data_IF_079044350862
#
_entry.id   IF_079044350862
#
_cell.length_a   1.000
_cell.length_b   1.000
_cell.length_c   1.000
_cell.angle_alpha   90.00
_cell.angle_beta   90.00
_cell.angle_gamma   90.00
#
_symmetry.space_group_name_H-M   'P 1'
#
loop_
_entity.id
_entity.type
_entity.pdbx_description
1 polymer ?
#
# COMPACT_ATOMS: atom_id res chain seq x y z
N UNK A 1 -23.50 6.50 -7.00
CA UNK A 1 -22.54 7.44 -7.14
C UNK A 1 -21.24 7.48 -6.36
N UNK A 2 -19.80 7.92 -7.47
CA UNK A 2 -19.00 7.72 -6.89
C UNK A 2 -18.15 8.86 -6.22
N UNK A 3 -17.89 9.07 -4.85
CA UNK A 3 -17.19 10.41 -3.95
C UNK A 3 -15.90 10.96 -4.76
N UNK A 4 -16.57 11.79 -5.31
CA UNK A 4 -15.66 12.55 -6.28
C UNK A 4 -14.76 14.12 -5.33
N UNK A 5 -15.13 13.74 -4.26
CA UNK A 5 -14.52 15.27 -3.21
C UNK A 5 -12.94 15.54 -3.01
N UNK A 6 -12.42 14.43 -2.75
CA UNK A 6 -10.87 14.49 -3.28
C UNK A 6 -10.37 14.92 -4.88
N UNK A 7 -11.49 14.28 -6.27
CA UNK A 7 -10.76 14.90 -7.05
C UNK A 7 -11.12 16.69 -7.58
N UNK A 8 -12.15 16.82 -6.74
CA UNK A 8 -12.97 18.42 -7.26
C UNK A 8 -11.86 19.27 -6.61
N UNK A 9 -11.22 18.68 -5.11
CA UNK A 9 -10.66 19.65 -5.05
C UNK A 9 -9.23 19.83 -5.35
N UNK A 10 -8.48 18.75 -6.13
CA UNK A 10 -7.50 18.75 -7.05
C UNK A 10 -7.47 19.48 -8.31
N UNK A 11 -8.98 19.12 -8.90
CA UNK A 11 -9.19 20.32 -9.97
C UNK A 11 -9.64 21.60 -9.63
N UNK A 12 -9.81 22.00 -8.49
CA UNK A 12 -10.34 23.63 -7.83
C UNK A 12 -8.93 23.84 -8.01
N UNK A 13 -8.27 23.32 -7.29
CA UNK A 13 -6.79 24.22 -6.69
C UNK A 13 -5.46 23.49 -8.36
N UNK A 14 -6.29 23.36 -8.96
CA UNK A 14 -5.14 23.05 -10.27
C UNK A 14 -4.23 24.34 -11.23
N UNK A 15 -4.26 25.52 -10.75
CA UNK A 15 -4.02 26.98 -10.67
C UNK A 15 -3.02 27.07 -9.52
N UNK A 16 -3.04 26.44 -8.25
CA UNK A 16 -1.84 26.62 -7.39
C UNK A 16 -1.05 25.55 -7.97
N UNK A 17 -1.31 24.09 -8.05
CA UNK A 17 -0.17 23.16 -8.25
C UNK A 17 0.15 23.20 -9.34
N UNK A 18 0.03 24.39 -10.80
CA UNK A 18 0.87 24.22 -11.58
C UNK A 18 1.75 25.05 -11.38
N UNK A 19 1.71 26.06 -10.62
CA UNK A 19 2.51 26.89 -9.96
C UNK A 19 4.19 26.26 -9.16
N UNK A 20 3.27 25.41 -8.87
CA UNK A 20 4.18 24.48 -7.62
C UNK A 20 5.27 23.69 -8.00
N UNK A 21 6.79 23.70 -7.84
CA UNK A 21 7.47 23.03 -8.56
C UNK A 21 6.81 21.12 -7.86
N UNK A 22 6.53 20.23 -8.08
CA UNK A 22 6.25 19.14 -8.12
C UNK A 22 7.47 18.20 -8.75
N UNK A 23 7.83 16.97 -8.01
CA UNK A 23 8.47 15.76 -8.63
C UNK A 23 7.75 15.08 -9.79
N UNK A 24 8.08 14.30 -10.47
CA UNK A 24 7.19 13.61 -11.87
C UNK A 24 6.29 12.81 -11.01
N UNK A 25 6.56 12.08 -10.08
CA UNK A 25 5.99 10.62 -9.64
C UNK A 25 4.05 11.94 -8.98
N UNK A 26 4.51 13.33 -8.63
CA UNK A 26 3.17 14.02 -8.16
C UNK A 26 2.64 14.96 -9.26
N UNK A 27 3.38 15.01 -10.21
CA UNK A 27 2.90 15.50 -11.42
C UNK A 27 1.78 14.40 -12.62
N UNK A 28 2.09 13.20 -12.16
CA UNK A 28 1.71 12.06 -13.08
C UNK A 28 0.19 11.88 -12.10
N UNK A 29 0.54 11.93 -11.10
CA UNK A 29 -0.54 11.69 -9.60
C UNK A 29 -1.75 12.40 -9.83
N UNK A 30 -1.54 14.25 -10.17
CA UNK A 30 -1.87 15.28 -9.95
C UNK A 30 -3.42 14.85 -11.13
N UNK A 31 -2.56 15.00 -12.29
CA UNK A 31 -3.62 15.20 -13.91
C UNK A 31 -4.08 13.34 -13.71
N UNK A 32 -3.70 12.53 -13.15
CA UNK A 32 -4.26 11.18 -13.17
C UNK A 32 -5.82 11.34 -12.65
N UNK A 33 -5.43 12.17 -11.25
CA UNK A 33 -6.57 12.51 -10.07
C UNK A 33 -7.59 13.11 -10.73
N UNK A 34 -7.15 14.51 -11.77
CA UNK A 34 -7.99 15.62 -12.21
C UNK A 34 -8.87 15.11 -13.19
N UNK A 35 -8.33 14.04 -14.07
CA UNK A 35 -8.81 13.49 -15.24
C UNK A 35 -9.69 11.98 -15.41
N UNK A 36 -9.24 11.71 -14.05
CA UNK A 36 -10.19 10.10 -13.90
C UNK A 36 -12.12 10.32 -14.49
N UNK A 37 -12.47 9.17 -14.73
CA UNK A 37 -13.90 9.00 -15.15
C UNK A 37 -14.20 10.92 -15.49
N UNK A 38 -13.51 11.08 -16.61
CA UNK A 38 -14.05 12.15 -17.57
C UNK A 38 -13.76 11.29 -19.08
N UNK A 39 -14.68 12.84 -20.22
CA UNK A 39 -14.09 12.13 -20.92
C UNK A 39 -13.23 12.02 -21.48
N UNK A 40 -11.61 13.06 -21.21
CA UNK A 40 -10.55 12.67 -21.57
C UNK A 40 -9.95 11.60 -21.37
N UNK A 41 -10.40 10.82 -20.74
CA UNK A 41 -9.96 9.48 -20.35
C UNK A 41 -10.64 8.29 -21.55
N UNK A 42 -11.86 8.41 -22.08
CA UNK A 42 -12.13 7.59 -23.47
C UNK A 42 -13.37 7.47 -22.79
N UNK A 43 -14.37 6.73 -23.16
CA UNK A 43 -15.80 5.98 -22.77
C UNK A 43 -16.21 4.34 -23.19
N UNK A 44 -16.45 4.22 -22.65
CA UNK A 44 -17.57 2.77 -23.20
C UNK A 44 -18.91 3.08 -23.34
N UNK A 45 -19.32 2.79 -24.03
CA UNK A 45 -20.32 3.15 -24.57
C UNK A 45 -21.45 1.87 -24.21
N UNK A 46 -22.76 1.74 -23.84
CA UNK A 46 -23.13 0.65 -23.05
C UNK A 46 -24.90 0.65 -24.01
N UNK A 47 -25.96 -0.56 -24.07
CA UNK A 47 -27.19 0.25 -24.30
C UNK A 47 -27.92 -0.65 -24.08
N UNK A 48 -29.03 -0.39 -23.13
CA UNK A 48 -29.85 -1.22 -22.80
C UNK A 48 -31.15 -1.96 -23.94
N UNK A 49 -32.46 -2.96 -23.58
CA UNK A 49 -32.77 -3.36 -24.93
C UNK A 49 -33.86 -2.45 -25.69
N UNK A 50 -34.34 -1.52 -24.65
CA UNK A 50 -34.86 -0.04 -24.86
C UNK A 50 -34.05 0.79 -25.50
N UNK A 51 -32.87 0.65 -26.13
CA UNK A 51 -32.15 1.50 -27.06
C UNK A 51 -31.39 2.94 -26.19
N UNK A 52 -31.48 3.07 -24.85
CA UNK A 52 -31.07 3.91 -24.23
C UNK A 52 -29.62 3.58 -23.81
N UNK A 53 -29.06 4.64 -24.37
CA UNK A 53 -27.50 4.88 -24.01
C UNK A 53 -26.96 5.52 -23.23
N UNK A 54 -25.94 4.28 -22.37
CA UNK A 54 -25.24 4.73 -21.05
C UNK A 54 -23.54 5.13 -21.39
N UNK A 55 -23.48 6.04 -21.30
CA UNK A 55 -22.44 6.43 -21.17
C UNK A 55 -20.89 7.03 -20.17
N UNK A 56 -19.80 5.67 -19.95
CA UNK A 56 -19.13 5.21 -18.90
C UNK A 56 -17.67 5.64 -19.23
N UNK A 57 -17.42 7.46 -18.87
CA UNK A 57 -15.77 7.33 -18.82
C UNK A 57 -14.90 6.10 -18.20
N UNK A 58 -13.85 6.23 -18.71
CA UNK A 58 -12.62 5.14 -18.36
C UNK A 58 -11.74 6.02 -17.28
N UNK A 59 -11.44 4.78 -16.54
CA UNK A 59 -10.82 5.19 -15.12
C UNK A 59 -9.29 5.36 -15.23
N UNK A 60 -8.70 6.63 -14.58
CA UNK A 60 -6.72 6.45 -14.96
C UNK A 60 -6.16 5.32 -14.66
N UNK A 61 -6.51 4.80 -13.83
CA UNK A 61 -6.18 3.38 -13.10
C UNK A 61 -4.97 3.74 -12.03
N UNK A 62 -4.52 4.92 -11.89
CA UNK A 62 -3.52 5.17 -10.78
C UNK A 62 -3.69 5.06 -9.65
N UNK A 63 -2.16 4.24 -8.79
CA UNK A 63 -2.78 3.95 -7.34
C UNK A 63 -3.00 4.72 -6.79
N UNK A 64 -3.14 6.11 -6.66
CA UNK A 64 -3.43 6.95 -5.69
C UNK A 64 -4.75 7.51 -5.62
N UNK A 65 -5.27 7.36 -7.20
CA UNK A 65 -6.66 8.14 -7.40
C UNK A 65 -7.93 6.61 -6.69
N UNK A 66 -8.31 7.84 -5.55
CA UNK A 66 -9.38 7.41 -4.42
C UNK A 66 -10.21 6.43 -5.54
N UNK A 67 -10.90 7.52 -6.53
CA UNK A 67 -12.11 6.46 -7.92
C UNK A 67 -12.09 5.20 -8.29
N UNK A 68 -10.61 4.83 -8.20
CA UNK A 68 -9.97 3.79 -8.99
C UNK A 68 -9.43 2.84 -7.94
N UNK A 69 -9.67 3.18 -7.10
CA UNK A 69 -8.48 2.02 -5.39
C UNK A 69 -9.93 1.18 -5.31
N UNK A 70 -10.95 1.08 -5.18
CA UNK A 70 -11.70 0.14 -4.09
C UNK A 70 -12.13 -1.19 -5.07
N UNK A 71 -12.19 -1.44 -6.47
CA UNK A 71 -11.98 -2.77 -6.55
C UNK A 71 -10.97 -3.27 -6.48
N UNK A 72 -9.76 -2.55 -7.05
CA UNK A 72 -8.27 -3.37 -6.91
C UNK A 72 -7.64 -3.45 -5.34
N UNK A 73 -8.60 -2.26 -4.84
CA UNK A 73 -8.00 -2.92 -3.47
C UNK A 73 -8.67 -4.51 -3.07
N UNK A 74 -9.82 -4.06 -3.25
CA UNK A 74 -10.76 -6.01 -2.94
C UNK A 74 -10.47 -6.48 -3.55
N UNK A 75 -9.83 -7.18 -4.90
CA UNK A 75 -9.11 -8.03 -5.37
C UNK A 75 -7.64 -8.33 -4.84
N UNK A 76 -7.30 -7.54 -4.38
CA UNK A 76 -5.84 -8.07 -4.02
C UNK A 76 -6.22 -8.20 -2.21
N UNK A 77 -6.88 -7.69 -1.68
CA UNK A 77 -7.34 -8.60 -1.01
C UNK A 77 -7.48 -9.51 -0.63
N UNK A 78 -8.72 -10.26 -1.47
CA UNK A 78 -8.84 -11.86 -1.49
C UNK A 78 -8.01 -12.19 -2.47
N UNK A 79 -7.15 -12.09 -3.16
CA UNK A 79 -6.22 -12.50 -3.57
C UNK A 79 -4.73 -13.03 -2.15
N UNK A 80 -4.39 -12.01 -2.08
CA UNK A 80 -3.91 -12.60 -0.34
C UNK A 80 -4.62 -13.31 0.61
N UNK A 81 -5.64 -12.99 1.04
CA UNK A 81 -6.65 -14.31 1.64
C UNK A 81 -6.07 -15.50 1.48
N UNK A 82 -6.32 -16.17 -0.01
CA UNK A 82 -6.53 -17.00 -0.63
C UNK A 82 -4.93 -17.72 -0.35
N UNK A 83 -3.78 -16.73 0.02
CA UNK A 83 -2.78 -17.30 -0.13
C UNK A 83 -1.90 -17.63 1.91
N UNK A 84 -3.18 -17.18 2.48
CA UNK A 84 -2.67 -16.89 4.07
C UNK A 84 -3.11 -18.28 4.16
N UNK A 85 -2.12 -18.71 5.20
CA UNK A 85 -2.34 -20.36 6.40
C UNK A 85 -3.58 -20.13 7.42
N UNK A 86 -3.63 -21.44 7.39
CA UNK A 86 -4.92 -21.30 8.51
C UNK A 86 -4.21 -21.49 10.35
N UNK A 87 -3.39 -20.05 10.20
CA UNK A 87 -2.85 -20.21 11.45
C UNK A 87 -2.77 -19.18 11.94
N UNK A 88 -2.26 -18.51 13.61
CA UNK A 88 -2.57 -17.46 13.80
C UNK A 88 -1.71 -16.48 12.92
N UNK A 89 -1.47 -15.13 13.46
CA UNK A 89 -0.45 -14.25 12.26
C UNK A 89 -0.04 -12.93 13.52
N UNK A 90 1.19 -12.75 13.86
CA UNK A 90 1.61 -11.30 14.37
C UNK A 90 1.68 -10.34 13.27
N UNK A 91 1.21 -9.01 14.62
CA UNK A 91 1.61 -8.02 13.70
C UNK A 91 2.44 -7.15 14.04
N UNK A 92 3.44 -6.67 13.30
CA UNK A 92 4.26 -6.14 13.97
C UNK A 92 4.41 -4.64 12.85
N UNK A 93 5.01 -3.72 13.61
CA UNK A 93 5.24 -2.51 13.11
C UNK A 93 6.50 -1.68 13.10
N UNK A 94 7.35 -1.59 12.20
CA UNK A 94 8.41 -0.91 12.27
C UNK A 94 8.38 0.29 12.05
N UNK A 95 8.84 1.37 12.63
CA UNK A 95 8.80 2.81 11.95
C UNK A 95 9.86 3.50 13.07
N UNK A 96 10.47 4.38 11.63
CA UNK A 96 11.88 5.35 12.01
C UNK A 96 12.12 6.59 12.82
N UNK A 97 12.88 6.95 13.44
CA UNK A 97 12.80 8.16 14.31
C UNK A 97 12.32 9.24 12.99
N UNK A 98 11.62 10.14 13.82
CA UNK A 98 11.53 11.21 12.69
C UNK A 98 12.46 12.19 12.51
N UNK A 99 13.67 12.38 13.30
CA UNK A 99 14.91 13.20 12.58
C UNK A 99 15.15 12.88 11.14
N UNK A 100 14.79 11.67 10.83
CA UNK A 100 15.14 11.39 9.52
C UNK A 100 14.32 11.53 8.41
N UNK A 101 13.15 12.65 8.88
CA UNK A 101 11.64 12.97 7.96
C UNK A 101 12.35 13.81 6.75
N UNK A 102 13.79 14.86 7.33
CA UNK A 102 14.30 15.32 5.90
C UNK A 102 14.98 14.64 5.28
N UNK A 103 15.53 13.38 5.81
CA UNK A 103 16.62 12.97 4.71
C UNK A 103 15.75 11.75 3.76
N UNK A 104 14.60 11.59 4.19
CA UNK A 104 13.55 10.33 3.70
C UNK A 104 12.73 11.56 2.79
N UNK A 105 12.95 12.73 2.98
CA UNK A 105 12.28 13.35 1.86
C UNK A 105 13.16 13.36 0.10
N UNK A 106 14.41 13.97 1.06
CA UNK A 106 15.37 13.19 -0.49
C UNK A 106 15.64 12.27 -1.20
N UNK A 107 15.12 11.30 -0.22
CA UNK A 107 15.95 10.02 -0.19
C UNK A 107 14.38 8.75 -0.17
N UNK A 108 13.62 8.82 -0.88
CA UNK A 108 12.53 8.21 -0.47
C UNK A 108 12.56 6.30 -0.74
N UNK A 109 12.97 6.70 -2.11
CA UNK A 109 13.44 5.11 -3.02
C UNK A 109 14.13 4.10 -2.16
N UNK A 110 15.79 5.21 -1.44
CA UNK A 110 16.40 4.10 -0.96
C UNK A 110 15.90 4.24 0.74
N UNK A 111 15.66 4.96 1.28
CA UNK A 111 14.72 4.84 2.90
C UNK A 111 13.63 3.88 2.83
N UNK A 112 13.10 3.70 1.58
CA UNK A 112 11.92 2.61 1.86
C UNK A 112 12.47 1.45 1.49
N UNK A 113 13.70 1.46 0.30
CA UNK A 113 14.21 0.09 0.60
C UNK A 113 15.17 -0.68 1.62
N UNK A 114 16.12 0.19 2.48
CA UNK A 114 16.16 0.22 3.98
C UNK A 114 15.21 -0.27 4.44
N UNK A 115 14.27 0.61 4.72
CA UNK A 115 13.13 -0.10 5.97
C UNK A 115 12.97 -0.66 5.13
N UNK A 116 12.20 -1.63 4.64
CA UNK A 116 11.72 -2.83 3.96
C UNK A 116 12.83 -4.06 4.31
N UNK A 117 13.75 -4.22 3.81
CA UNK A 117 15.09 -4.75 4.12
C UNK A 117 15.54 -4.93 5.14
N UNK A 118 15.67 -3.49 6.24
CA UNK A 118 16.01 -3.84 8.15
C UNK A 118 15.07 -4.79 8.84
N UNK A 119 13.87 -4.13 8.46
CA UNK A 119 12.90 -5.06 8.72
C UNK A 119 12.44 -6.56 8.85
N UNK A 120 12.53 -6.73 7.62
CA UNK A 120 12.57 -7.95 6.95
C UNK A 120 13.64 -8.97 7.83
N UNK A 121 15.07 -8.67 7.46
CA UNK A 121 16.06 -9.32 8.36
C UNK A 121 15.80 -9.32 9.87
N UNK A 122 15.36 -8.53 10.38
CA UNK A 122 15.30 -8.15 11.60
C UNK A 122 14.43 -9.35 12.29
N UNK A 123 13.57 -10.02 11.43
CA UNK A 123 12.19 -10.67 11.85
C UNK A 123 13.16 -12.23 11.65
N UNK A 124 13.56 -12.31 10.26
CA UNK A 124 13.92 -13.24 9.70
C UNK A 124 15.22 -14.26 10.27
N UNK A 125 16.14 -13.10 10.84
CA UNK A 125 17.53 -13.52 11.32
C UNK A 125 17.01 -14.26 12.87
N UNK A 126 15.86 -13.89 13.36
CA UNK A 126 15.66 -13.93 15.10
C UNK A 126 15.01 -15.57 14.67
N UNK A 127 14.04 -15.35 14.23
CA UNK A 127 12.72 -16.69 13.44
C UNK A 127 13.61 -17.86 13.26
N UNK A 128 14.42 -17.31 12.40
CA UNK A 128 15.53 -18.95 11.74
C UNK A 128 16.32 -19.26 12.99
N UNK A 129 17.25 -18.29 13.95
CA UNK A 129 17.68 -18.59 15.20
C UNK A 129 17.20 -20.02 16.02
N UNK A 130 17.58 -20.87 16.71
CA UNK A 130 17.20 -22.04 17.02
C UNK A 130 17.37 -21.50 18.91
N UNK A 131 17.97 -20.38 19.32
CA UNK A 131 17.43 -19.87 20.38
C UNK A 131 16.12 -19.43 20.52
N UNK A 132 15.80 -18.79 19.61
CA UNK A 132 14.26 -18.99 19.40
C UNK A 132 13.33 -20.01 19.11
N UNK A 133 12.94 -19.85 17.70
CA UNK A 133 11.95 -20.41 16.81
C UNK A 133 12.67 -21.84 15.71
N UNK A 134 13.63 -21.57 15.12
CA UNK A 134 14.24 -22.24 14.51
C UNK A 134 13.71 -22.67 12.96
N UNK A 135 12.76 -21.58 12.58
CA UNK A 135 11.69 -21.50 11.65
C UNK A 135 11.95 -20.37 10.71
N UNK A 136 11.20 -21.14 9.02
CA UNK A 136 11.12 -19.76 8.09
C UNK A 136 9.73 -19.20 8.11
N UNK A 137 9.72 -18.26 8.55
CA UNK A 137 8.22 -17.97 8.54
C UNK A 137 7.56 -17.38 7.05
N UNK A 138 5.98 -17.36 6.65
CA UNK A 138 5.42 -16.19 5.64
C UNK A 138 5.70 -14.63 6.37
N UNK A 139 5.58 -14.31 5.51
CA UNK A 139 5.51 -12.54 5.90
C UNK A 139 4.96 -11.65 4.67
N UNK A 140 4.31 -10.70 5.44
CA UNK A 140 3.64 -9.91 4.19
C UNK A 140 4.09 -8.47 4.89
N UNK A 141 4.53 -7.35 4.33
CA UNK A 141 4.84 -6.70 4.45
C UNK A 141 4.39 -4.88 3.63
N UNK A 142 3.99 -3.78 4.63
CA UNK A 142 3.02 -3.14 3.54
C UNK A 142 3.36 -1.65 4.15
N UNK A 143 4.34 -0.82 3.54
CA UNK A 143 4.84 0.69 3.74
C UNK A 143 3.83 1.67 3.68
N UNK A 144 3.67 2.55 4.70
CA UNK A 144 2.90 3.61 5.01
C UNK A 144 4.22 4.82 5.36
N UNK A 145 3.49 6.22 5.00
CA UNK A 145 4.35 7.41 4.66
C UNK A 145 3.48 8.01 5.40
N UNK A 146 2.19 8.19 6.09
CA UNK A 146 1.50 8.53 7.38
C UNK A 146 0.86 8.36 8.26
N UNK A 147 0.67 9.34 9.20
CA UNK A 147 0.05 9.55 10.30
C UNK A 147 -1.38 10.19 9.94
N UNK A 148 -2.03 9.63 11.42
CA UNK A 148 -3.55 10.42 11.30
C UNK A 148 -4.04 11.20 10.99
N UNK A 149 -3.13 12.94 10.84
CA UNK A 149 -2.98 14.24 10.37
C UNK A 149 -2.53 14.22 9.26
N UNK A 150 -2.35 13.14 8.73
CA UNK A 150 -1.26 13.33 6.99
C UNK A 150 -0.35 13.63 7.04
N UNK A 151 0.76 13.60 8.29
CA UNK A 151 1.89 13.91 8.17
C UNK A 151 2.56 13.05 7.83
N UNK A 152 4.33 13.52 7.47
CA UNK A 152 5.10 12.39 6.60
C UNK A 152 5.48 11.29 8.15
N UNK A 153 5.47 9.93 7.99
CA UNK A 153 5.12 8.92 9.30
C UNK A 153 5.50 7.77 8.76
N UNK A 154 6.65 7.56 8.32
CA UNK A 154 7.70 6.36 7.17
C UNK A 154 7.38 4.93 8.28
N UNK A 155 6.33 3.90 7.91
CA UNK A 155 6.46 2.96 9.40
C UNK A 155 5.99 1.98 8.25
N UNK A 156 6.56 0.23 8.44
CA UNK A 156 6.30 -0.84 8.28
C UNK A 156 5.03 -1.49 8.79
N UNK A 157 4.24 -1.83 8.53
CA UNK A 157 3.43 -3.15 9.19
C UNK A 157 3.18 -4.66 8.44
N UNK A 158 3.88 -5.31 8.94
CA UNK A 158 4.07 -6.73 8.97
C UNK A 158 3.14 -7.70 9.50
N UNK A 159 2.50 -8.25 8.61
CA UNK A 159 1.98 -9.66 9.44
C UNK A 159 2.87 -10.42 8.76
N UNK A 160 3.49 -11.62 10.09
CA UNK A 160 4.19 -12.38 10.18
C UNK A 160 3.06 -13.89 10.41
N UNK A 161 3.26 -14.87 10.21
CA UNK A 161 3.11 -16.31 10.78
C UNK A 161 3.45 -16.47 12.33
N UNK A 162 2.73 -16.96 13.22
CA UNK A 162 2.58 -17.55 14.22
C UNK A 162 3.84 -19.08 14.51
N UNK A 163 4.64 -19.31 13.50
CA UNK A 163 4.93 -20.73 12.89
C UNK A 163 5.98 -20.69 11.53
N UNK A 164 6.58 -21.20 11.27
CA UNK A 164 7.12 -21.72 10.25
C UNK A 164 7.29 -22.56 10.06
N UNK A 165 8.23 -23.07 8.81
CA UNK A 165 8.76 -24.18 8.65
C UNK A 165 10.02 -24.44 9.14
N UNK A 166 10.43 -25.35 9.59
CA UNK A 166 11.91 -25.92 10.16
C UNK A 166 12.73 -26.63 8.82
N UNK A 167 14.08 -26.52 9.28
CA UNK A 167 14.90 -27.29 8.20
C UNK A 167 14.33 -28.58 7.55
N UNK A 168 14.02 -29.23 8.46
CA UNK A 168 13.61 -30.42 8.45
C UNK A 168 12.19 -30.63 7.33
N UNK A 169 11.49 -29.36 7.02
CA UNK A 169 10.19 -29.28 6.25
C UNK A 169 9.13 -29.68 6.89
N UNK A 170 8.83 -29.36 8.20
CA UNK A 170 7.75 -29.31 9.37
C UNK A 170 7.26 -28.20 9.88
N UNK A 171 6.24 -28.08 10.15
CA UNK A 171 5.73 -27.03 10.90
C UNK A 171 5.91 -27.04 11.84
N UNK A 172 6.15 -25.91 12.74
CA UNK A 172 5.98 -25.83 13.91
C UNK A 172 5.87 -24.40 14.40
N UNK A 173 4.78 -24.31 15.55
CA UNK A 173 4.12 -23.01 16.02
C UNK A 173 5.29 -21.79 16.90
N UNK A 174 4.89 -20.61 16.77
CA UNK A 174 5.92 -20.08 17.79
C UNK A 174 5.93 -19.89 19.41
N UNK A 175 4.30 -20.52 19.22
CA UNK A 175 3.56 -20.46 21.04
C UNK A 175 3.68 -19.01 20.85
N UNK A 176 3.14 -18.59 22.02
CA UNK A 176 2.49 -17.41 22.86
C UNK A 176 3.20 -16.24 22.40
N UNK A 177 4.35 -16.15 22.33
CA UNK A 177 4.86 -15.12 22.09
C UNK A 177 5.94 -15.09 20.89
N UNK A 178 5.91 -14.08 19.71
CA UNK A 178 6.86 -13.98 18.94
C UNK A 178 7.94 -13.72 19.26
N UNK A 179 8.47 -12.53 19.38
CA UNK A 179 10.50 -12.19 20.13
C UNK A 179 10.10 -11.23 21.10
N UNK A 180 11.41 -11.47 21.47
CA UNK A 180 11.55 -10.78 22.53
C UNK A 180 11.65 -9.18 21.89
N UNK A 181 10.69 -8.25 22.47
CA UNK A 181 10.67 -7.03 21.75
C UNK A 181 12.11 -5.77 22.19
N UNK A 182 12.56 -6.18 23.15
CA UNK A 182 14.15 -5.56 23.17
C UNK A 182 15.15 -5.79 22.00
N UNK A 183 15.34 -7.27 21.93
CA UNK A 183 15.97 -7.56 21.34
C UNK A 183 15.49 -7.49 19.84
N UNK A 184 14.54 -7.42 19.19
CA UNK A 184 14.27 -6.55 18.04
C UNK A 184 14.11 -5.37 17.71
N UNK A 185 13.88 -4.55 18.34
CA UNK A 185 14.06 -2.89 18.38
C UNK A 185 15.51 -2.58 18.33
N UNK A 186 16.59 -3.37 19.20
CA UNK A 186 18.01 -3.46 19.24
C UNK A 186 19.16 -3.94 17.33
N UNK A 187 18.13 -4.82 17.00
CA UNK A 187 18.78 -5.25 15.87
C UNK A 187 18.11 -4.85 14.25
N UNK A 188 16.76 -4.34 14.25
CA UNK A 188 16.26 -3.45 13.58
C UNK A 188 17.03 -2.13 13.90
N UNK A 189 17.44 -1.62 14.89
CA UNK A 189 18.08 -0.10 14.85
C UNK A 189 19.41 -0.38 14.29
N UNK A 190 20.41 -1.36 14.64
CA UNK A 190 21.33 -1.99 13.89
C UNK A 190 21.53 -2.26 12.60
N UNK A 191 20.61 -2.61 12.40
CA UNK A 191 20.72 -3.22 10.64
C UNK A 191 19.96 -1.88 9.95
N UNK A 192 19.19 -1.27 10.34
CA UNK A 192 18.70 -0.02 9.45
C UNK A 192 20.17 1.08 9.18
N UNK A 193 20.69 1.35 10.33
CA UNK A 193 21.90 2.05 10.37
C UNK A 193 22.84 1.84 9.87
N UNK A 194 22.80 0.25 9.81
CA UNK A 194 24.21 -0.41 8.92
C UNK A 194 24.19 0.37 7.54
N UNK A 195 22.45 -0.22 6.85
CA UNK A 195 22.32 -0.52 5.77
C UNK A 195 22.45 1.09 5.36
N UNK A 196 22.04 2.29 6.29
CA UNK A 196 21.89 4.14 6.04
C UNK A 196 23.31 4.23 5.75
N UNK A 197 24.16 4.10 6.90
CA UNK A 197 25.46 4.50 6.65
C UNK A 197 26.42 3.90 5.33
N UNK A 198 26.29 2.82 5.19
CA UNK A 198 26.84 1.96 3.41
C UNK A 198 26.30 3.31 2.45
N UNK A 199 25.11 3.22 2.22
CA UNK A 199 24.24 4.23 1.01
C UNK A 199 25.33 5.92 1.56
N UNK A 200 25.72 6.66 2.23
CA UNK A 200 26.48 7.53 2.92
C UNK A 200 27.18 7.70 1.88
N UNK A 201 28.24 6.50 3.23
CA UNK A 201 29.75 6.31 2.41
C UNK A 201 30.03 6.01 0.61
N UNK A 202 28.75 5.00 0.46
CA UNK A 202 29.04 5.30 -1.24
C UNK A 202 28.93 6.27 -1.78
N UNK A 203 28.41 7.72 -0.92
CA UNK A 203 27.91 8.45 -1.54
C UNK A 203 26.37 8.86 -2.38
N UNK A 204 25.80 8.05 -2.04
CA UNK A 204 24.80 7.62 -2.86
C UNK A 204 23.19 8.11 -2.04
N UNK A 205 23.49 9.50 -1.11
CA UNK A 205 22.70 9.07 -0.23
C UNK A 205 22.34 11.37 -0.86
N UNK A 206 21.26 11.66 -1.47
CA UNK A 206 20.61 13.35 -1.28
C UNK A 206 20.97 13.80 -0.24
N UNK A 207 21.67 14.22 0.29
CA UNK A 207 21.81 15.26 1.70
C UNK A 207 20.72 16.27 1.64
N UNK A 208 20.00 16.75 2.03
CA UNK A 208 19.31 18.00 2.30
C UNK A 208 20.11 19.48 2.16
N UNK A 209 19.78 20.35 0.99
CA UNK A 209 20.86 21.76 0.67
C UNK A 209 20.91 22.00 1.86
N UNK A 210 19.78 22.13 2.58
CA UNK A 210 20.43 23.07 3.75
C UNK A 210 21.47 23.09 5.23
N UNK A 211 22.01 21.14 4.52
CA UNK A 211 22.27 20.86 5.95
C UNK A 211 24.16 21.14 6.00
N UNK A 212 24.89 21.51 6.83
CA UNK A 212 26.11 21.73 7.21
C UNK A 212 26.79 20.33 6.61
N UNK A 213 28.31 20.60 6.08
CA UNK A 213 29.61 19.46 6.25
C UNK A 213 29.10 18.99 7.95
N UNK A 214 29.06 17.43 8.18
CA UNK A 214 28.72 16.75 9.40
C UNK A 214 27.45 16.73 9.87
N UNK A 215 26.45 17.00 9.26
CA UNK A 215 24.93 17.49 9.93
C UNK A 215 24.65 15.71 9.71
N UNK A 216 24.85 15.35 8.88
CA UNK A 216 24.61 13.87 8.64
C UNK A 216 25.21 13.10 9.77
N UNK A 217 26.38 13.23 9.82
CA UNK A 217 27.30 12.05 11.25
C UNK A 217 27.16 12.71 12.63
N UNK A 218 26.39 13.90 12.95
CA UNK A 218 25.44 14.29 14.23
C UNK A 218 24.02 13.69 14.45
N UNK A 219 23.34 13.44 13.17
CA UNK A 219 22.18 12.88 13.13
C UNK A 219 22.02 11.49 13.14
N UNK A 220 23.06 10.82 12.41
CA UNK A 220 23.45 9.36 13.09
C UNK A 220 23.47 9.17 14.31
N UNK A 221 24.86 9.61 14.26
CA UNK A 221 24.60 9.56 16.22
C UNK A 221 23.98 9.87 16.85
N UNK A 222 23.18 10.81 16.94
CA UNK A 222 22.37 11.00 17.83
C UNK A 222 20.95 10.00 17.61
N UNK A 223 20.74 9.44 16.59
CA UNK A 223 19.66 8.65 16.37
C UNK A 223 20.23 7.35 15.93
N UNK A 224 20.84 7.11 16.66
CA UNK A 224 21.42 5.80 16.73
C UNK A 224 21.68 5.69 18.59
N UNK A 225 21.81 6.49 19.71
CA UNK A 225 21.37 6.50 20.97
C UNK A 225 20.32 6.54 21.03
N UNK A 226 19.49 6.83 20.51
CA UNK A 226 17.61 6.92 20.90
C UNK A 226 17.34 5.11 20.76
N UNK A 227 16.29 4.95 21.84
CA UNK A 227 15.17 4.08 22.05
C UNK A 227 14.53 4.06 20.36
N UNK A 228 14.25 2.93 19.60
CA UNK A 228 13.69 2.67 18.61
C UNK A 228 12.54 2.15 18.60
N UNK A 229 11.38 2.65 18.05
CA UNK A 229 9.93 2.03 17.89
C UNK A 229 9.51 0.95 17.32
N UNK A 230 9.73 -0.43 17.92
CA UNK A 230 9.29 -1.34 17.17
C UNK A 230 7.59 -2.36 18.35
N UNK A 231 6.80 -2.41 17.52
CA UNK A 231 5.36 -2.62 18.77
C UNK A 231 5.23 -4.08 17.88
N UNK A 232 5.16 -4.86 18.24
CA UNK A 232 4.01 -6.42 18.03
C UNK A 232 3.21 -6.17 18.87
N UNK A 233 1.84 -6.72 18.83
CA UNK A 233 0.54 -6.66 18.53
C UNK A 233 0.07 -7.98 19.01
N UNK A 234 -0.77 -8.48 19.95
CA UNK A 234 -1.44 -9.54 19.93
C UNK A 234 -2.07 -10.34 18.46
N UNK A 235 -2.12 -11.48 19.02
CA UNK A 235 -2.41 -12.37 17.97
C UNK A 235 -3.87 -11.96 17.12
N UNK A 236 -3.49 -12.16 15.84
CA UNK A 236 -4.58 -12.40 15.73
C UNK A 236 -4.97 -13.63 15.22
N UNK A 237 -6.46 -14.62 15.44
CA UNK A 237 -6.61 -15.77 15.47
C UNK A 237 -6.82 -16.38 14.10
N UNK A 238 -7.08 -15.05 13.36
CA UNK A 238 -7.53 -15.20 11.84
C UNK A 238 -6.83 -13.65 11.12
N UNK A 239 -5.48 -13.63 10.19
CA UNK A 239 -4.74 -12.48 9.38
C UNK A 239 -5.72 -11.90 8.37
N UNK A 240 -6.92 -11.87 9.16
CA UNK A 240 -8.27 -10.83 8.34
C UNK A 240 -8.46 -9.80 9.01
N UNK A 241 -8.39 -9.19 9.95
CA UNK A 241 -8.33 -7.86 10.69
C UNK A 241 -7.17 -6.99 10.40
N UNK A 242 -5.72 -7.78 9.53
CA UNK A 242 -4.65 -7.35 9.43
C UNK A 242 -4.84 -6.91 7.80
N UNK A 243 -5.07 -8.08 6.95
CA UNK A 243 -5.77 -7.85 5.31
C UNK A 243 -6.23 -6.73 5.11
N UNK A 244 -7.34 -6.17 6.04
CA UNK A 244 -8.36 -5.45 5.66
C UNK A 244 -7.49 -4.27 6.59
N UNK A 245 -6.40 -4.26 7.38
CA UNK A 245 -5.55 -3.62 7.38
C UNK A 245 -4.92 -2.78 6.23
N UNK A 246 -3.97 -3.52 5.59
CA UNK A 246 -2.95 -3.85 4.73
C UNK A 246 -3.98 -3.05 3.40
N UNK A 247 -5.30 -3.51 2.95
CA UNK A 247 -5.65 -2.83 2.19
C UNK A 247 -5.82 -2.05 1.97
N UNK A 248 -5.89 -0.55 2.82
CA UNK A 248 -5.80 0.57 2.94
C UNK A 248 -3.83 1.07 1.95
N UNK A 249 -3.33 0.47 2.08
CA UNK A 249 -2.05 1.16 1.29
C UNK A 249 -1.63 0.68 -0.09
N UNK A 250 -2.52 -0.41 -0.70
CA UNK A 250 -1.87 -0.68 -1.95
C UNK A 250 -2.36 -0.09 -3.03
N UNK A 251 -3.98 0.65 -2.43
CA UNK A 251 -4.62 1.93 -3.63
C UNK A 251 -5.32 2.81 -2.51
N UNK A 252 -5.64 3.95 -3.70
CA UNK A 252 -6.49 4.86 -2.47
C UNK A 252 -6.03 6.31 -1.71
N UNK A 253 -4.78 5.98 -1.53
CA UNK A 253 -3.63 7.12 -0.96
C UNK A 253 -4.19 7.31 0.88
N UNK A 254 -3.85 7.93 1.43
CA UNK A 254 -3.78 8.34 3.01
C UNK A 254 -5.27 8.48 3.32
N UNK A 255 -5.82 9.27 2.50
CA UNK A 255 -7.43 9.60 3.13
C UNK A 255 -8.76 8.63 2.33
N UNK A 256 -9.59 8.50 3.02
CA UNK A 256 -10.98 7.93 2.90
C UNK A 256 -11.49 9.12 2.59
N UNK A 257 -12.09 9.34 1.03
CA UNK A 257 -13.30 10.49 0.87
C UNK A 257 -14.41 10.84 2.05
N UNK A 258 -14.49 9.71 2.59
CA UNK A 258 -15.67 10.17 3.86
C UNK A 258 -15.37 10.72 4.84
N UNK A 259 -13.78 11.15 5.26
CA UNK A 259 -13.11 11.40 5.94
C UNK A 259 -13.16 12.95 5.83
N UNK A 260 -13.51 13.39 5.11
CA UNK A 260 -13.43 14.86 4.22
C UNK A 260 -14.66 15.31 4.61
N UNK A 261 -14.80 16.08 5.68
CA UNK A 261 -16.44 16.57 6.29
C UNK A 261 -16.81 18.18 5.70
N UNK A 262 -16.05 18.90 5.44
CA UNK A 262 -16.53 20.23 4.63
C UNK A 262 -14.78 20.70 3.73
N UNK A 263 -15.12 21.49 2.81
CA UNK A 263 -14.55 22.15 1.92
C UNK A 263 -14.47 24.15 1.71
N UNK A 264 -14.05 24.31 1.93
CA UNK A 264 -14.27 25.94 1.54
C UNK A 264 -12.89 26.59 1.25
N UNK A 265 -13.37 28.01 0.87
CA UNK A 265 -12.31 28.83 0.76
C UNK A 265 -11.39 29.52 1.61
N UNK A 266 -11.46 28.74 3.17
CA UNK A 266 -10.96 29.33 4.28
C UNK A 266 -9.78 27.92 4.71
N UNK A 267 -10.53 27.32 4.23
CA UNK A 267 -9.94 25.59 4.58
C UNK A 267 -11.13 24.39 4.46
N UNK A 268 -9.96 23.23 4.49
CA UNK A 268 -10.33 22.02 4.39
C UNK A 268 -10.59 20.95 5.92
N UNK A 269 -11.75 20.45 6.52
CA UNK A 269 -12.01 19.72 7.77
C UNK A 269 -11.78 18.45 7.13
N UNK A 270 -11.17 17.26 7.86
CA UNK A 270 -11.17 16.02 8.21
C UNK A 270 -11.22 15.55 9.34
N UNK A 271 -11.59 14.30 9.43
CA UNK A 271 -11.87 13.44 10.58
C UNK A 271 -10.64 12.55 10.93
N UNK A 272 -10.19 12.49 11.95
CA UNK A 272 -8.78 11.65 11.99
C UNK A 272 -9.16 11.20 13.57
N UNK A 273 -8.92 10.21 13.61
CA UNK A 273 -8.75 8.99 15.21
C UNK A 273 -7.41 9.19 16.30
N UNK A 274 -7.85 9.91 17.18
CA UNK A 274 -6.57 10.41 18.24
C UNK A 274 -6.34 8.86 18.97
N UNK A 275 -5.07 8.43 18.93
CA UNK A 275 -4.80 7.42 20.16
C UNK A 275 -4.59 7.70 21.38
N UNK A 276 -3.85 8.77 21.46
CA UNK A 276 -3.62 9.58 22.76
C UNK A 276 -4.75 9.47 23.51
N UNK A 277 -5.94 10.44 22.71
CA UNK A 277 -7.68 10.62 23.90
C UNK A 277 -8.20 9.39 23.04
N UNK A 278 -8.22 8.23 22.62
CA UNK A 278 -8.94 7.59 22.33
C UNK A 278 -10.29 7.99 21.27
N UNK A 279 -9.88 9.35 20.91
CA UNK A 279 -11.41 9.81 20.48
C UNK A 279 -11.28 10.61 18.76
N UNK A 280 -12.13 10.69 18.46
CA UNK A 280 -12.35 10.97 17.00
C UNK A 280 -12.49 12.38 17.09
N UNK A 281 -11.40 13.20 16.38
CA UNK A 281 -11.32 14.75 16.23
C UNK A 281 -11.59 15.10 14.53
N UNK A 282 -11.22 16.61 14.78
CA UNK A 282 -11.34 17.11 13.55
C UNK A 282 -10.03 17.81 13.03
N UNK A 283 -9.37 18.08 11.67
CA UNK A 283 -8.35 19.06 12.09
C UNK A 283 -8.56 19.69 10.69
N UNK A 284 -8.52 21.18 10.47
CA UNK A 284 -9.12 21.86 9.70
C UNK A 284 -7.52 22.60 8.87
N UNK A 285 -7.13 22.18 7.85
CA UNK A 285 -6.08 22.56 7.35
C UNK A 285 -6.12 23.86 5.91
N UNK A 286 -5.17 25.14 5.89
CA UNK A 286 -5.21 25.29 4.39
C UNK A 286 -5.46 24.32 3.51
N UNK A 287 -6.12 24.84 2.30
CA UNK A 287 -6.48 23.54 0.83
C UNK A 287 -5.02 23.53 0.75
N UNK A 288 -3.93 24.09 0.51
CA UNK A 288 -2.37 24.11 -0.32
C UNK A 288 -1.37 23.44 1.16
N UNK A 289 -1.94 23.15 2.31
CA UNK A 289 -1.17 22.27 3.22
C UNK A 289 -1.48 20.80 2.77
N UNK A 290 -3.23 20.94 2.70
CA UNK A 290 -3.89 19.26 2.70
C UNK A 290 -3.35 18.82 1.44
N UNK A 291 -3.33 19.29 0.46
CA UNK A 291 -2.79 19.03 -1.14
C UNK A 291 -1.44 18.69 -0.77
N UNK A 292 -0.50 19.70 -0.31
CA UNK A 292 0.87 19.19 -0.15
C UNK A 292 0.96 17.99 0.65
N UNK A 293 0.95 17.61 1.54
CA UNK A 293 0.73 16.62 2.95
C UNK A 293 -0.08 15.19 1.58
N UNK A 294 -0.92 15.29 1.72
CA UNK A 294 -1.87 14.37 0.41
C UNK A 294 -0.35 14.08 -0.63
N UNK A 295 0.03 15.00 -1.56
CA UNK A 295 1.33 14.44 -2.41
C UNK A 295 2.07 13.84 -1.73
N UNK A 296 2.80 14.13 -0.73
CA UNK A 296 3.94 13.78 0.34
C UNK A 296 4.02 12.07 -0.08
N UNK A 297 2.60 11.51 0.19
CA UNK A 297 2.38 10.18 0.18
C UNK A 297 1.83 9.35 -1.33
N UNK A 298 2.38 10.27 -2.23
CA UNK A 298 2.08 9.42 -3.88
C UNK A 298 3.88 8.98 -3.17
N UNK A 299 3.47 7.03 -3.77
CA UNK A 299 4.85 6.63 -3.51
C UNK A 299 6.08 6.84 -4.63
N UNK A 300 7.26 6.83 -4.62
CA UNK A 300 8.09 6.76 -5.75
C UNK A 300 7.54 5.59 -7.27
N UNK A 301 8.00 5.83 -8.15
CA UNK A 301 7.72 5.17 -9.02
C UNK A 301 8.24 3.92 -9.36
N UNK A 302 7.72 2.87 -10.05
CA UNK A 302 8.51 1.38 -9.95
C UNK A 302 8.39 0.92 -8.50
N UNK A 303 8.14 1.23 -7.12
CA UNK A 303 8.48 0.87 -5.89
C UNK A 303 7.30 0.36 -5.54
N UNK A 304 7.44 -0.85 -4.66
CA UNK A 304 6.71 -1.81 -4.25
C UNK A 304 6.06 -1.16 -2.99
N UNK A 305 4.77 -1.03 -2.55
CA UNK A 305 4.35 -0.17 -1.64
C UNK A 305 4.09 -1.71 -0.30
N UNK A 306 4.17 -2.98 -1.03
CA UNK A 306 3.70 -4.28 -0.32
C UNK A 306 4.45 -5.54 -1.25
N UNK A 307 5.03 -6.09 -0.12
CA UNK A 307 5.96 -6.96 -0.69
C UNK A 307 5.76 -8.41 0.31
N UNK A 308 5.97 -9.23 -0.38
CA UNK A 308 5.80 -10.83 0.47
C UNK A 308 7.33 -11.39 0.93
N UNK A 309 7.12 -11.97 1.59
CA UNK A 309 8.55 -13.00 2.18
C UNK A 309 8.14 -14.51 2.75
N UNK A 310 9.51 -14.96 2.09
CA UNK A 310 9.66 -16.14 3.14
C UNK A 310 8.56 -17.21 2.46
N UNK A 311 7.50 -17.58 3.32
CA UNK A 311 6.55 -18.68 2.72
C UNK A 311 5.28 -17.86 2.01
N UNK A 312 5.47 -16.52 1.97
CA UNK A 312 4.08 -16.12 1.27
C UNK A 312 5.27 -15.15 -0.30
N UNK A 313 6.71 -15.61 -0.20
CA UNK A 313 7.09 -15.01 -0.93
C UNK A 313 6.36 -16.32 -2.62
N UNK A 314 6.52 -14.99 -4.02
CA UNK A 314 6.14 -16.02 -4.70
C UNK A 314 7.23 -16.93 -5.57
N UNK A 315 8.40 -17.01 -5.01
CA UNK A 315 9.54 -17.61 -5.57
C UNK A 315 9.56 -19.14 -4.68
N UNK A 316 8.63 -18.90 -3.77
CA UNK A 316 8.85 -19.99 -2.61
C UNK A 316 7.21 -21.15 -2.88
N UNK A 317 6.50 -21.06 -3.77
CA UNK A 317 5.10 -21.49 -4.12
C UNK A 317 5.55 -23.16 -3.50
N UNK A 318 6.62 -23.82 -4.18
CA UNK A 318 6.60 -25.58 -3.23
C UNK A 318 6.82 -25.29 -1.93
N UNK A 319 7.38 -24.36 -1.10
CA UNK A 319 7.76 -23.98 0.22
C UNK A 319 5.88 -23.93 1.24
N UNK A 320 5.52 -22.86 0.00
CA UNK A 320 3.84 -22.64 0.40
C UNK A 320 3.41 -24.18 0.48
N UNK A 321 2.93 -24.46 -0.82
CA UNK A 321 2.43 -25.58 -0.88
C UNK A 321 2.17 -26.96 0.20
N UNK A 322 3.83 -27.23 0.17
CA UNK A 322 3.78 -27.86 1.24
C UNK A 322 3.57 -27.12 3.20
N UNK A 323 3.81 -26.21 3.37
CA UNK A 323 2.98 -25.91 4.48
C UNK A 323 1.67 -25.66 4.54
N UNK A 324 1.01 -25.64 3.38
CA UNK A 324 -0.76 -25.24 3.39
C UNK A 324 -0.99 -26.63 3.21
N UNK A 325 -0.39 -27.79 3.41
CA UNK A 325 -0.44 -29.17 2.92
C UNK A 325 -0.39 -29.92 4.40
N UNK A 326 0.29 -28.91 5.36
CA UNK A 326 0.41 -28.96 6.77
C UNK A 326 -0.60 -28.30 7.86
N UNK A 327 -0.85 -26.92 7.33
CA UNK A 327 -1.17 -26.00 8.03
C UNK A 327 -3.11 -25.90 7.82
N UNK A 328 -3.52 -26.06 6.73
CA UNK A 328 -4.74 -25.49 5.43
C UNK A 328 -4.10 -24.17 4.96
N UNK A 329 -5.13 -23.54 4.42
CA UNK A 329 -5.04 -22.23 3.95
C UNK A 329 -6.46 -21.52 4.89
N UNK A 330 -5.97 -20.41 4.76
CA UNK A 330 -7.33 -19.76 5.70
C UNK A 330 -9.14 -19.97 5.15
N UNK A 331 -9.92 -20.23 5.72
CA UNK A 331 -11.20 -20.55 5.08
C UNK A 331 -11.93 -19.96 4.80
N UNK A 332 -12.70 -19.21 3.89
CA UNK A 332 -13.50 -18.74 3.17
C UNK A 332 -14.63 -17.97 4.15
N UNK A 333 -14.23 -17.17 5.05
CA UNK A 333 -15.71 -16.54 6.56
C UNK A 333 -16.09 -15.48 5.05
N UNK A 334 -17.62 -15.01 5.02
CA UNK A 334 -17.87 -13.98 4.05
C UNK A 334 -16.90 -12.64 3.89
N UNK A 335 -16.44 -12.32 2.92
CA UNK A 335 -16.23 -10.85 2.99
C UNK A 335 -16.97 -9.48 3.58
N UNK A 336 -16.64 -9.10 3.61
CA UNK A 336 -17.80 -7.36 4.24
C UNK A 336 -18.69 -7.20 2.95
N UNK A 337 -19.99 -7.70 2.99
CA UNK A 337 -20.36 -7.53 1.83
C UNK A 337 -20.55 -6.50 1.09
N UNK A 338 -20.11 -6.48 -0.52
CA UNK A 338 -20.23 -4.66 -0.51
C UNK A 338 -19.25 -4.67 -2.22
N UNK A 339 -19.48 -5.84 -2.98
CA UNK A 339 -18.99 -5.91 -4.17
C UNK A 339 -19.94 -7.48 -5.06
N UNK A 340 -21.07 -7.34 -4.83
CA UNK A 340 -22.09 -8.30 -5.58
C UNK A 340 -21.70 -8.04 -6.96
N UNK A 341 -21.63 -9.05 -7.79
CA UNK A 341 -21.41 -9.23 -9.21
C UNK A 341 -22.20 -8.38 -9.99
N UNK A 342 -23.72 -7.86 -9.73
CA UNK A 342 -24.46 -6.94 -9.91
C UNK A 342 -24.16 -5.61 -10.08
N UNK A 343 -23.38 -5.07 -8.96
CA UNK A 343 -22.37 -3.75 -8.91
C UNK A 343 -21.57 -3.52 -9.70
N UNK A 344 -21.34 -4.62 -10.92
CA UNK A 344 -20.30 -3.93 -11.88
C UNK A 344 -21.19 -4.27 -13.04
N UNK A 345 -22.03 -4.83 -13.53
CA UNK A 345 -22.97 -4.75 -14.57
C UNK A 345 -23.24 -2.54 -14.81
N UNK A 346 -23.37 -2.39 -15.89
CA UNK A 346 -23.86 -0.96 -16.26
C UNK A 346 -24.68 -0.92 -16.21
N UNK A 347 -26.04 -0.64 -15.55
CA UNK A 347 -27.77 -0.59 -15.15
C UNK A 347 -27.87 0.40 -15.89
N UNK A 348 -28.69 0.69 -17.17
CA UNK A 348 -29.96 1.85 -17.39
C UNK A 348 -30.09 2.91 -16.58
N UNK A 349 -29.36 4.41 -16.48
CA UNK A 349 -30.09 5.34 -15.71
C UNK A 349 -31.36 5.49 -15.85
N UNK A 350 -32.19 4.95 -16.77
CA UNK A 350 -33.64 5.50 -17.05
C UNK A 350 -34.47 4.31 -16.64
N UNK A 351 -34.08 3.04 -17.46
CA UNK A 351 -35.48 1.79 -17.18
C UNK A 351 -34.32 0.61 -16.18
N UNK A 352 -33.20 1.13 -16.03
CA UNK A 352 -32.82 0.26 -14.35
C UNK A 352 -32.43 -1.42 -15.17
N UNK A 353 -32.55 -1.48 -16.35
CA UNK A 353 -32.13 -2.83 -17.04
C UNK A 353 -30.75 -2.75 -17.24
N UNK A 354 -30.24 -4.37 -17.63
CA UNK A 354 -29.25 -4.62 -17.92
C UNK A 354 -28.71 -4.02 -19.60
N UNK A 355 -27.67 -3.14 -19.69
CA UNK A 355 -27.03 -2.95 -20.80
C UNK A 355 -26.01 -4.01 -21.40
N UNK A 356 -25.49 -3.57 -22.15
CA UNK A 356 -24.45 -4.50 -23.16
C UNK A 356 -23.83 -3.29 -24.31
N UNK A 357 -22.47 -4.06 -24.10
CA UNK A 357 -21.29 -2.77 -24.49
C UNK A 357 -21.82 -2.81 -25.93
N UNK A 358 -21.81 -1.50 -26.58
CA UNK A 358 -21.98 -1.06 -28.06
C UNK A 358 -20.89 -0.42 -28.62
N UNK A 359 -19.59 0.05 -27.58
CA UNK A 359 -18.62 0.20 -28.64
C UNK A 359 -17.73 1.45 -27.75
N UNK A 360 -16.80 1.51 -27.49
CA UNK A 360 -15.48 2.25 -27.54
C UNK A 360 -14.57 3.09 -27.81
N UNK A 361 -14.26 4.51 -27.18
CA UNK A 361 -13.28 5.58 -27.60
C UNK A 361 -12.52 5.57 -26.57
N UNK A 362 -11.33 5.52 -27.19
CA UNK A 362 -9.96 5.79 -26.19
C UNK A 362 -9.28 7.25 -26.47
N UNK A 363 -8.46 7.48 -25.51
CA UNK A 363 -8.07 9.22 -25.39
C UNK A 363 -6.80 8.26 -26.30
N UNK A 364 -6.51 9.68 -27.02
CA UNK A 364 -5.52 10.36 -27.83
C UNK A 364 -4.16 10.17 -27.48
N UNK A 365 -4.24 10.47 -25.83
CA UNK A 365 -3.21 10.68 -25.24
C UNK A 365 -2.42 9.66 -25.08
N UNK A 366 -1.25 9.54 -25.48
CA UNK A 366 0.02 8.37 -25.33
C UNK A 366 -0.11 8.11 -23.86
N UNK A 367 -0.61 6.46 -23.57
CA UNK A 367 -0.52 5.79 -22.15
C UNK A 367 1.14 6.01 -22.13
N UNK A 368 1.83 6.48 -20.65
CA UNK A 368 3.05 6.12 -20.69
C UNK A 368 3.52 4.40 -20.41
N UNK A 369 4.31 4.50 -21.53
CA UNK A 369 4.57 2.88 -21.22
C UNK A 369 5.38 2.63 -19.61
N UNK A 370 5.13 1.22 -19.08
CA UNK A 370 5.37 0.74 -17.72
C UNK A 370 6.73 0.42 -17.73
N UNK A 371 7.61 1.23 -17.28
CA UNK A 371 9.19 1.32 -17.14
C UNK A 371 9.44 0.05 -15.80
N UNK A 372 9.33 -1.06 -16.36
CA UNK A 372 10.06 -2.38 -15.64
C UNK A 372 10.70 -3.18 -16.14
N UNK A 373 11.98 -3.28 -16.77
CA UNK A 373 12.60 -4.28 -17.18
C UNK A 373 14.23 -3.89 -16.98
N UNK A 374 13.97 -4.27 -15.44
CA UNK A 374 15.75 -4.52 -14.62
C UNK A 374 15.36 -5.77 -13.84
N UNK A 375 16.58 -6.19 -14.46
CA UNK A 375 16.93 -7.80 -14.02
C UNK A 375 16.53 -7.47 -12.70
N UNK A 376 16.28 -9.33 -12.18
CA UNK A 376 15.56 -9.95 -11.02
C UNK A 376 17.20 -10.21 -10.37
N UNK A 377 17.42 -9.82 -9.39
CA UNK A 377 18.42 -10.20 -8.11
C UNK A 377 17.75 -11.45 -8.04
N UNK A 378 18.48 -12.61 -7.63
CA UNK A 378 18.17 -13.88 -7.01
C UNK A 378 16.90 -13.81 -5.53
N UNK A 379 16.83 -12.89 -4.86
CA UNK A 379 16.43 -12.64 -3.71
C UNK A 379 14.99 -12.29 -4.20
N UNK A 380 14.65 -12.54 -4.87
CA UNK A 380 13.09 -11.36 -5.68
C UNK A 380 11.99 -11.88 -5.01
N UNK A 381 11.60 -10.44 -3.91
CA UNK A 381 10.55 -10.36 -2.86
C UNK A 381 9.15 -10.38 -4.49
N UNK A 382 8.00 -11.42 -3.70
CA UNK A 382 7.02 -11.25 -4.58
C UNK A 382 5.91 -10.26 -4.22
N UNK A 383 6.50 -9.16 -4.94
CA UNK A 383 5.10 -8.30 -5.11
C UNK A 383 4.49 -7.86 -6.22
N UNK A 384 3.11 -7.68 -5.60
CA UNK A 384 2.09 -7.16 -6.90
C UNK A 384 2.49 -5.90 -7.50
N UNK A 385 3.30 -6.28 -8.66
CA UNK A 385 3.21 -5.33 -9.38
C UNK A 385 2.34 -4.67 -9.82
N UNK A 386 2.00 -3.33 -10.78
CA UNK A 386 0.78 -3.32 -12.26
C UNK A 386 1.73 -4.31 -12.89
N UNK A 387 0.54 -5.57 -12.97
CA UNK A 387 0.26 -5.76 -14.52
C UNK A 387 -0.03 -5.05 -15.70
N UNK A 388 0.70 -4.97 -16.88
CA UNK A 388 -0.12 -4.20 -18.09
C UNK A 388 -1.39 -4.63 -18.37
N UNK A 389 -2.06 -3.04 -18.94
CA UNK A 389 -3.48 -3.34 -19.03
C UNK A 389 -4.37 -4.85 -19.25
N UNK A 390 -4.78 -5.00 -18.11
CA UNK A 390 -6.09 -6.60 -18.41
C UNK A 390 -6.74 -5.35 -19.01
N UNK A 391 -7.86 -5.68 -20.12
CA UNK A 391 -8.67 -5.43 -21.13
C UNK A 391 -9.48 -5.00 -19.69
N UNK A 392 -11.06 -4.16 -19.69
CA UNK A 392 -12.03 -4.15 -18.72
C UNK A 392 -12.72 -5.50 -19.76
N UNK A 393 -12.76 -6.41 -19.15
CA UNK A 393 -13.30 -7.92 -19.15
C UNK A 393 -14.85 -7.08 -18.85
N UNK A 394 -15.61 -6.57 -19.73
CA UNK A 394 -17.11 -7.01 -19.52
C UNK A 394 -17.19 -7.70 -20.65
N UNK A 395 -17.43 -8.80 -20.50
CA UNK A 395 -17.13 -9.71 -21.76
C UNK A 395 -16.33 -11.60 -21.16
N UNK A 396 -17.94 -12.21 -21.05
CA UNK A 396 -17.60 -13.93 -20.68
C UNK A 396 -16.34 -14.48 -20.18
N UNK A 397 -16.53 -15.86 -20.18
CA UNK A 397 -16.98 -16.69 -19.06
C UNK A 397 -16.49 -17.38 -18.34
N UNK A 398 -17.32 -18.45 -17.55
CA UNK A 398 -16.81 -19.57 -17.03
C UNK A 398 -18.13 -19.94 -16.28
N UNK A 399 -18.35 -21.41 -16.45
CA UNK A 399 -19.51 -21.99 -15.68
C UNK A 399 -20.82 -22.20 -16.69
N UNK A 400 -21.19 -22.52 -17.34
CA UNK A 400 -22.00 -23.44 -18.22
C UNK A 400 -22.24 -24.78 -17.13
N UNK A 401 -23.28 -25.29 -16.97
CA UNK A 401 -23.54 -26.71 -17.03
C UNK A 401 -23.62 -26.88 -14.85
N UNK A 402 -24.49 -27.57 -14.42
CA UNK A 402 -25.25 -28.52 -14.42
C UNK A 402 -24.30 -29.78 -14.63
#
# INVERSE_FOLDING_TARGET
MHNRVLQNIFSAYSGYLSKTAQPLKNLKAISSIQECRTKSMGSSYYRCKHNHVTEQHHSCRHRSCPLCSGRKQLQWVDQQRRKLFDTEHFHVVFTIPHEYLPLWQYNEEKLTDILFLSSKETLFELMASKDYHGVTPGMLMALHTWGRQLTLHPHIHCLITAGGLTLREKWKETGEYLLPVRVVKSLYRGKFQALLLEQYRAGLLKLPPSWSIGQFDILFKACYRKEWSVRIQERYEHGQGVLLYFSRYIKGGPLKPKQILNVDHKGLDFRYFDHRDQRRKQLRLKPQEFLRRVLQHIPPIGKHMVRSYGLYAGCNKKKHDLCSNQVGLMKDQRLPAGLQIQDLMVECGQCHESTKLTGRVWSKAKKGISFIKGAARQDSAGGNVQHGDEPDTAGMGLFSSA
#
